data_IF_654707982260
#
_entry.id   IF_654707982260
#
_cell.length_a   1.000
_cell.length_b   1.000
_cell.length_c   1.000
_cell.angle_alpha   90.00
_cell.angle_beta   90.00
_cell.angle_gamma   90.00
#
_symmetry.space_group_name_H-M   'P 1'
#
loop_
_entity.id
_entity.type
_entity.pdbx_description
1 polymer ?
#
# COMPACT_ATOMS: atom_id res chain seq x y z
N UNK A 1 -17.22 -16.54 18.71
CA UNK A 1 -16.54 -15.40 18.67
C UNK A 1 -16.94 -14.03 18.33
N UNK A 2 -16.95 -13.07 19.17
CA UNK A 2 -17.65 -11.84 18.86
C UNK A 2 -16.96 -11.11 18.16
N UNK A 3 -17.33 -10.86 16.93
CA UNK A 3 -17.34 -9.88 15.73
C UNK A 3 -17.26 -8.42 16.20
N UNK A 4 -16.10 -8.08 16.65
CA UNK A 4 -15.55 -6.87 16.46
C UNK A 4 -15.83 -6.00 15.22
N UNK A 5 -16.86 -5.56 14.59
CA UNK A 5 -16.78 -4.89 13.50
C UNK A 5 -16.15 -3.54 14.07
N UNK A 6 -14.60 -3.01 14.00
CA UNK A 6 -14.12 -2.47 14.48
C UNK A 6 -15.07 -0.72 13.47
N UNK A 7 -15.97 -0.37 13.93
CA UNK A 7 -16.31 0.81 13.51
C UNK A 7 -15.58 1.64 13.07
N UNK A 8 -14.74 1.84 12.55
CA UNK A 8 -13.34 2.93 12.35
C UNK A 8 -13.50 3.40 11.48
N UNK A 9 -14.51 3.91 10.53
CA UNK A 9 -14.86 5.31 10.18
C UNK A 9 -14.77 6.79 10.66
N UNK A 10 -16.26 6.52 11.88
CA UNK A 10 -16.53 7.74 12.58
C UNK A 10 -15.65 7.99 13.79
N UNK A 11 -15.38 6.77 14.41
CA UNK A 11 -14.15 7.23 15.16
C UNK A 11 -12.81 7.18 14.79
N UNK A 12 -12.17 6.67 13.88
CA UNK A 12 -10.86 7.09 13.34
C UNK A 12 -10.77 8.23 12.87
N UNK A 13 -11.45 9.21 11.92
CA UNK A 13 -11.72 10.69 11.91
C UNK A 13 -11.85 11.66 12.96
N UNK A 14 -12.73 11.02 14.21
CA UNK A 14 -12.13 11.99 15.62
C UNK A 14 -11.53 11.80 15.88
N UNK A 15 -10.37 11.21 15.52
CA UNK A 15 -8.79 11.14 16.11
C UNK A 15 -7.94 11.95 15.06
N UNK A 16 -8.60 12.37 14.17
CA UNK A 16 -7.50 12.50 13.23
C UNK A 16 -7.07 14.38 13.31
N UNK A 17 -5.64 14.75 13.80
CA UNK A 17 -5.24 15.87 13.45
C UNK A 17 -5.87 16.70 12.29
N UNK A 18 -6.71 17.29 12.26
CA UNK A 18 -6.54 18.30 11.11
C UNK A 18 -6.05 19.53 11.09
N UNK A 19 -5.41 19.77 12.80
CA UNK A 19 -4.97 20.75 12.25
C UNK A 19 -3.21 20.96 12.29
N UNK A 20 -2.75 19.65 11.54
CA UNK A 20 -1.54 18.98 10.69
C UNK A 20 -2.32 20.10 9.63
N UNK A 21 -2.09 20.75 9.10
CA UNK A 21 -1.66 21.13 7.58
C UNK A 21 -1.26 19.93 6.49
N UNK A 22 -1.73 19.48 5.57
CA UNK A 22 -1.17 18.96 4.97
C UNK A 22 0.08 19.12 4.29
N UNK A 23 1.22 18.58 4.13
CA UNK A 23 2.24 18.57 3.69
C UNK A 23 2.05 19.40 2.18
N UNK A 24 2.65 20.24 1.82
CA UNK A 24 2.22 21.08 0.53
C UNK A 24 2.13 20.22 -0.71
N UNK A 25 0.70 20.81 -1.26
CA UNK A 25 0.27 19.92 -2.19
C UNK A 25 0.87 19.24 -3.15
N UNK A 26 0.42 17.76 -3.53
CA UNK A 26 1.40 17.12 -3.63
C UNK A 26 1.29 17.13 -5.34
N UNK A 27 2.60 17.07 -6.00
CA UNK A 27 2.18 17.16 -7.09
C UNK A 27 2.73 16.02 -7.77
N UNK A 28 2.02 15.27 -8.23
CA UNK A 28 2.70 13.93 -8.69
C UNK A 28 3.43 13.76 -9.54
N UNK A 29 4.63 13.00 -9.47
CA UNK A 29 6.10 13.07 -10.17
C UNK A 29 5.69 12.76 -12.16
N UNK A 30 6.69 12.84 -12.66
CA UNK A 30 6.53 12.88 -13.72
C UNK A 30 6.78 11.37 -13.87
N UNK A 31 6.06 10.73 -14.84
CA UNK A 31 6.09 9.02 -14.42
C UNK A 31 6.37 8.53 -16.04
N UNK A 32 7.68 8.31 -16.36
CA UNK A 32 8.03 7.66 -17.53
C UNK A 32 7.54 6.28 -17.49
N UNK A 33 7.41 5.75 -18.91
CA UNK A 33 5.78 4.48 -19.41
C UNK A 33 7.59 3.58 -19.40
N UNK A 34 7.49 2.91 -18.05
CA UNK A 34 8.07 2.02 -17.89
C UNK A 34 7.20 0.91 -17.75
N UNK A 35 7.92 -0.26 -18.50
CA UNK A 35 7.11 -1.85 -18.16
C UNK A 35 8.15 -2.38 -17.83
N UNK A 36 7.31 -3.45 -17.16
CA UNK A 36 7.85 -4.49 -16.44
C UNK A 36 6.78 -6.01 -16.33
N UNK A 37 7.24 -7.02 -16.05
CA UNK A 37 6.68 -8.14 -15.93
C UNK A 37 5.20 -8.27 -15.67
N UNK A 38 5.11 -7.92 -14.76
CA UNK A 38 3.57 -7.73 -14.31
C UNK A 38 2.81 -6.10 -14.60
N UNK A 39 3.42 -5.17 -15.25
CA UNK A 39 3.18 -3.88 -15.54
C UNK A 39 3.24 -3.49 -16.82
N UNK A 40 2.53 -4.07 -17.85
CA UNK A 40 3.03 -3.67 -19.45
C UNK A 40 3.28 -2.34 -20.04
N UNK A 41 2.85 -1.67 -19.33
CA UNK A 41 2.80 0.41 -19.27
C UNK A 41 2.23 0.91 -18.00
N UNK A 42 3.26 1.20 -17.28
CA UNK A 42 2.87 2.15 -16.22
C UNK A 42 2.19 2.99 -16.45
N UNK A 43 2.42 3.39 -17.43
CA UNK A 43 1.70 5.19 -18.10
C UNK A 43 0.19 4.73 -17.90
N UNK A 44 0.12 3.49 -18.93
CA UNK A 44 -1.66 3.24 -19.02
C UNK A 44 -2.13 2.61 -18.01
N UNK A 45 -1.27 2.21 -16.77
CA UNK A 45 -1.76 1.51 -15.95
C UNK A 45 -2.46 3.16 -15.01
N UNK A 46 -1.76 3.65 -14.84
CA UNK A 46 -1.68 4.93 -13.44
C UNK A 46 -3.10 5.96 -13.85
N UNK A 47 -3.32 6.07 -15.63
CA UNK A 47 -4.31 6.56 -16.17
C UNK A 47 -5.54 5.83 -16.31
N UNK A 48 -5.06 4.42 -16.33
CA UNK A 48 -6.58 4.36 -15.81
C UNK A 48 -6.76 3.89 -14.38
N UNK A 49 -6.18 4.42 -13.24
CA UNK A 49 -6.39 4.22 -12.47
C UNK A 49 -6.58 5.51 -11.72
N UNK A 50 -6.27 6.46 -12.24
CA UNK A 50 -6.75 7.94 -11.58
C UNK A 50 -7.65 8.24 -12.26
N UNK A 51 -8.19 7.69 -13.43
CA UNK A 51 -9.71 8.38 -13.94
C UNK A 51 -10.30 8.14 -13.12
N UNK A 52 -10.07 6.90 -12.39
CA UNK A 52 -11.38 6.15 -11.45
C UNK A 52 -11.45 6.61 -9.85
N UNK A 53 -10.52 7.51 -9.93
CA UNK A 53 -10.13 7.74 -8.16
C UNK A 53 -9.83 9.52 -8.36
N UNK A 54 -11.73 9.33 -7.47
CA UNK A 54 -11.95 11.10 -7.24
C UNK A 54 -11.32 11.61 -6.30
N UNK A 55 -10.40 11.13 -5.42
CA UNK A 55 -9.73 11.57 -4.32
C UNK A 55 -8.45 11.56 -4.04
N UNK A 56 -7.68 11.34 -5.60
CA UNK A 56 -6.48 10.55 -5.79
C UNK A 56 -5.40 12.14 -5.14
N UNK A 57 -6.18 13.12 -5.60
CA UNK A 57 -5.07 14.51 -4.43
C UNK A 57 -5.62 14.71 -3.34
N UNK A 58 -6.59 14.07 -2.36
CA UNK A 58 -6.71 14.13 -1.22
C UNK A 58 -5.33 14.04 -0.49
N UNK A 59 -5.16 14.97 0.53
CA UNK A 59 -4.05 14.78 2.08
C UNK A 59 -4.00 13.74 2.47
N UNK A 60 -5.08 12.93 2.59
CA UNK A 60 -5.15 11.87 3.45
C UNK A 60 -5.62 10.41 2.66
N UNK A 61 -6.44 10.54 1.80
CA UNK A 61 -6.45 9.21 1.23
C UNK A 61 -5.91 9.53 -0.84
N UNK A 62 -5.62 10.44 -1.27
CA UNK A 62 -4.64 10.40 -2.03
C UNK A 62 -3.38 9.49 -2.55
N UNK A 63 -2.55 9.79 -3.81
CA UNK A 63 -1.69 9.14 -4.19
C UNK A 63 -0.16 8.94 -3.43
N UNK A 64 -0.10 10.36 -2.97
CA UNK A 64 0.99 10.26 -1.64
C UNK A 64 0.72 9.40 -0.83
N UNK A 65 -0.08 9.64 -0.04
CA UNK A 65 -0.20 7.86 0.91
C UNK A 65 -0.15 6.92 -0.18
N UNK A 66 -1.32 6.73 -0.55
CA UNK A 66 -0.79 5.02 -1.88
C UNK A 66 0.66 4.51 -2.31
N UNK A 67 0.98 5.44 -2.32
CA UNK A 67 3.31 5.63 -2.37
C UNK A 67 3.69 5.09 -1.54
N UNK A 68 3.20 5.92 -0.34
CA UNK A 68 3.33 5.17 1.12
C UNK A 68 3.32 4.04 1.88
N UNK A 69 1.92 3.67 1.57
CA UNK A 69 1.80 2.12 1.61
C UNK A 69 2.55 1.34 0.72
N UNK A 70 3.01 1.84 -0.31
CA UNK A 70 3.50 0.98 -1.05
C UNK A 70 4.88 0.91 -1.04
N UNK A 71 5.71 1.81 -0.53
CA UNK A 71 6.84 1.97 0.14
C UNK A 71 7.06 1.57 1.72
N UNK A 72 6.57 1.10 2.62
CA UNK A 72 6.31 0.75 3.90
C UNK A 72 5.76 -0.68 3.71
N UNK A 73 5.17 -1.34 2.40
CA UNK A 73 4.61 -2.85 2.08
C UNK A 73 6.04 -3.22 2.03
N UNK A 74 7.45 -2.71 0.98
CA UNK A 74 8.30 -3.29 0.57
C UNK A 74 9.53 -3.08 1.62
N UNK A 75 9.35 -2.05 2.61
CA UNK A 75 10.48 -1.72 3.42
C UNK A 75 9.98 -3.35 4.95
N UNK A 76 8.85 -3.43 4.97
CA UNK A 76 8.27 -5.12 5.51
C UNK A 76 8.81 -5.85 5.33
N UNK A 77 8.77 -6.03 3.61
CA UNK A 77 9.23 -7.36 2.73
C UNK A 77 10.66 -7.53 3.11
N UNK A 78 11.60 -6.20 2.71
CA UNK A 78 12.97 -6.78 3.07
C UNK A 78 13.29 -6.65 4.58
N UNK A 79 12.83 -6.37 5.67
CA UNK A 79 13.41 -6.49 6.67
C UNK A 79 12.50 -7.39 7.47
N UNK A 80 11.81 -8.19 7.17
CA UNK A 80 10.38 -9.36 7.88
C UNK A 80 9.86 -10.47 7.23
N UNK A 81 9.49 -10.24 6.00
CA UNK A 81 8.47 -11.20 4.79
C UNK A 81 9.47 -11.21 3.24
N UNK A 82 10.54 -11.67 3.38
CA UNK A 82 11.13 -11.46 2.03
C UNK A 82 10.30 -12.48 1.38
N UNK A 83 9.27 -13.20 1.67
CA UNK A 83 8.75 -14.10 0.88
C UNK A 83 7.42 -13.59 0.19
N UNK A 84 7.28 -12.10 0.67
CA UNK A 84 6.15 -11.11 0.17
C UNK A 84 6.41 -10.44 -0.98
N UNK A 85 5.39 -10.98 -2.26
CA UNK A 85 5.62 -10.58 -3.38
C UNK A 85 5.49 -9.22 -3.73
N UNK A 86 6.71 -8.31 -3.98
CA UNK A 86 6.99 -7.16 -3.98
C UNK A 86 5.87 -6.50 -5.13
N UNK A 87 5.78 -6.74 -6.18
CA UNK A 87 5.10 -6.26 -6.89
C UNK A 87 3.60 -6.46 -6.65
N UNK A 88 3.09 -7.37 -5.74
CA UNK A 88 1.13 -7.36 -5.03
C UNK A 88 1.26 -5.75 -4.24
N UNK A 89 2.66 -5.73 -3.20
CA UNK A 89 2.46 -4.98 -2.54
C UNK A 89 2.20 -3.61 -3.34
N UNK A 90 2.80 -3.32 -4.04
CA UNK A 90 2.92 -1.96 -4.90
C UNK A 90 1.70 -1.91 -5.38
N UNK A 91 1.54 -2.84 -6.01
CA UNK A 91 -0.74 -2.70 -6.87
C UNK A 91 -1.20 -2.83 -5.77
N UNK A 92 -1.34 -3.00 -4.57
CA UNK A 92 -2.22 -2.63 -3.18
C UNK A 92 -2.02 -1.45 -2.95
N UNK A 93 -0.75 -0.91 -2.72
CA UNK A 93 -0.69 0.24 -2.70
C UNK A 93 -1.56 1.45 -3.43
N UNK A 94 -1.30 1.25 -4.49
CA UNK A 94 -1.94 1.90 -5.65
C UNK A 94 -3.43 2.07 -5.22
N UNK A 95 -3.99 0.61 -5.08
CA UNK A 95 -5.23 0.41 -5.74
C UNK A 95 -6.48 0.38 -4.67
N UNK A 96 -5.34 0.19 -3.09
CA UNK A 96 -6.66 -0.12 -2.03
C UNK A 96 -7.46 0.80 -1.59
N UNK A 97 -7.20 2.34 -1.77
CA UNK A 97 -7.75 3.51 -1.40
C UNK A 97 -8.35 4.14 -3.07
N UNK A 98 -8.25 4.05 -3.88
CA UNK A 98 -7.88 4.69 -5.45
C UNK A 98 -9.60 4.38 -5.85
N UNK A 99 -10.30 3.82 -4.92
CA UNK A 99 -11.74 3.35 -5.33
C UNK A 99 -12.60 3.95 -4.43
N UNK A 100 -11.93 5.08 -3.26
CA UNK A 100 -12.73 6.02 -2.30
C UNK A 100 -13.48 6.62 -2.82
N UNK A 101 -14.55 6.71 -2.57
CA UNK A 101 -16.37 7.89 -3.02
C UNK A 101 -16.42 9.19 -1.90
N UNK A 102 -15.62 8.87 -0.91
CA UNK A 102 -15.64 9.92 0.32
C UNK A 102 -14.55 9.85 1.49
N UNK A 103 -14.43 10.90 1.69
CA UNK A 103 -12.59 10.71 2.68
C UNK A 103 -12.90 9.52 3.87
N UNK A 104 -14.86 9.71 4.57
CA UNK A 104 -14.95 9.21 5.73
C UNK A 104 -16.59 8.44 5.06
N UNK A 105 -16.67 7.28 5.88
CA UNK A 105 -18.03 6.66 5.65
C UNK A 105 -17.84 5.40 4.39
N UNK A 106 -17.15 5.38 4.04
CA UNK A 106 -16.85 4.82 2.46
C UNK A 106 -16.53 3.35 2.96
N UNK A 107 -17.37 2.46 3.71
CA UNK A 107 -16.79 1.38 3.91
C UNK A 107 -17.00 -0.11 2.46
N UNK A 108 -17.54 0.77 1.29
CA UNK A 108 -16.87 -0.14 -0.13
C UNK A 108 -16.12 0.22 -0.69
N UNK A 109 -14.96 1.33 0.12
CA UNK A 109 -13.86 1.29 -1.06
C UNK A 109 -12.94 0.11 -1.19
N UNK A 110 -12.82 -1.24 -0.47
CA UNK A 110 -11.70 -1.90 -0.03
C UNK A 110 -12.29 -3.15 -1.49
N UNK A 111 -13.73 -3.77 -1.22
CA UNK A 111 -14.52 -4.40 -2.19
C UNK A 111 -14.53 -3.74 -3.52
N UNK A 112 -14.54 -2.47 -4.40
CA UNK A 112 -14.92 -1.73 -4.98
C UNK A 112 -13.22 -2.08 -5.66
N UNK A 113 -11.70 -1.29 -4.74
CA UNK A 113 -10.66 -1.67 -5.22
C UNK A 113 -10.46 -3.11 -5.50
N UNK A 114 -10.79 -4.41 -5.26
CA UNK A 114 -11.15 -5.65 -5.57
C UNK A 114 -11.57 -6.00 -6.94
N UNK A 115 -12.15 -5.11 -6.69
CA UNK A 115 -12.90 -5.52 -8.69
C UNK A 115 -12.38 -4.88 -9.27
N UNK A 116 -11.68 -3.56 -9.16
CA UNK A 116 -10.83 -2.56 -9.83
C UNK A 116 -9.52 -3.70 -10.27
N UNK A 117 -8.80 -4.08 -9.61
CA UNK A 117 -7.86 -5.27 -9.53
C UNK A 117 -8.32 -6.14 -10.83
N UNK A 118 -8.99 -7.16 -10.83
CA UNK A 118 -9.68 -7.63 -11.26
C UNK A 118 -9.86 -7.53 -12.89
N UNK A 119 -10.52 -5.66 -13.24
CA UNK A 119 -11.07 -5.19 -14.43
C UNK A 119 -9.48 -4.78 -14.73
N UNK A 120 -8.74 -4.32 -13.83
CA UNK A 120 -7.19 -4.14 -14.81
C UNK A 120 -6.12 -5.20 -15.15
N UNK A 121 -6.57 -6.67 -14.39
CA UNK A 121 -6.13 -8.08 -15.18
C UNK A 121 -6.51 -8.18 -16.32
N UNK A 122 -7.66 -8.47 -16.36
CA UNK A 122 -8.54 -8.61 -17.76
C UNK A 122 -8.08 -8.24 -18.75
N UNK A 123 -8.14 -6.46 -18.36
CA UNK A 123 -7.71 -5.77 -19.61
C UNK A 123 -6.08 -5.73 -19.84
N UNK A 124 -5.10 -6.48 -19.28
CA UNK A 124 -3.87 -6.58 -19.59
C UNK A 124 -3.28 -5.49 -19.27
N UNK A 125 -3.45 -4.74 -18.18
CA UNK A 125 -2.82 -3.12 -17.73
C UNK A 125 -2.11 -3.71 -16.49
N UNK A 126 -2.60 -4.86 -15.88
CA UNK A 126 -1.94 -5.80 -14.74
C UNK A 126 -1.62 -7.01 -15.28
N UNK A 127 -0.26 -8.15 -14.93
CA UNK A 127 0.06 -9.20 -15.37
C UNK A 127 0.02 -10.15 -14.12
N UNK A 128 -0.80 -10.85 -13.38
CA UNK A 128 -0.71 -11.60 -12.26
C UNK A 128 -1.42 -12.91 -12.77
N UNK A 129 -0.63 -14.23 -12.54
CA UNK A 129 -1.64 -15.21 -12.16
C UNK A 129 -2.63 -15.44 -11.19
N UNK A 130 -3.38 -16.52 -10.93
CA UNK A 130 -4.42 -16.83 -10.52
C UNK A 130 -4.01 -16.28 -8.84
N UNK A 131 -2.88 -16.97 -8.25
CA UNK A 131 -2.56 -16.56 -6.57
C UNK A 131 -2.50 -15.14 -6.24
N UNK A 132 -1.40 -14.55 -7.06
CA UNK A 132 -0.77 -13.29 -6.91
C UNK A 132 -2.19 -12.41 -6.79
N UNK A 133 -3.43 -12.59 -7.91
CA UNK A 133 -3.99 -11.77 -8.37
C UNK A 133 -5.27 -11.98 -7.13
N UNK A 134 -5.66 -13.42 -6.77
CA UNK A 134 -6.41 -13.95 -4.84
C UNK A 134 -5.89 -12.92 -4.32
N UNK A 135 -4.64 -12.67 -4.00
CA UNK A 135 -3.67 -12.33 -2.90
C UNK A 135 -4.25 -10.69 -2.95
N UNK A 136 -3.65 -10.09 -3.69
CA UNK A 136 -3.91 -8.18 -4.24
C UNK A 136 -5.72 -8.46 -3.78
N UNK A 137 -7.06 -8.94 -4.27
CA UNK A 137 -7.87 -8.79 -4.65
C UNK A 137 -8.40 -9.23 -2.58
N UNK A 138 -8.04 -9.86 -2.21
CA UNK A 138 -8.58 -10.34 -0.51
C UNK A 138 -7.59 -9.25 0.31
N UNK A 139 -6.65 -8.86 0.09
CA UNK A 139 -5.46 -7.44 0.43
C UNK A 139 -6.37 -6.03 0.65
N UNK A 140 -6.82 -5.78 -0.80
CA UNK A 140 -7.70 -4.89 -1.51
C UNK A 140 -9.26 -4.84 -0.54
N UNK A 141 -10.12 -5.89 -0.43
CA UNK A 141 -11.08 -6.13 -0.08
C UNK A 141 -11.42 -5.96 1.51
N UNK A 142 -10.26 -6.37 2.06
CA UNK A 142 -10.12 -6.89 3.74
C UNK A 142 -9.35 -5.45 4.29
N UNK A 143 -8.62 -4.33 3.87
CA UNK A 143 -7.79 -3.88 4.36
C UNK A 143 -8.15 -2.54 5.85
N UNK A 144 -9.78 -2.60 5.83
CA UNK A 144 -10.30 -1.85 6.78
C UNK A 144 -11.38 -2.34 7.87
N UNK A 145 -10.90 -4.28 7.72
CA UNK A 145 -11.30 -4.93 8.52
C UNK A 145 -11.01 -5.36 10.11
N UNK A 146 -9.88 -4.57 10.53
CA UNK A 146 -9.11 -4.76 11.98
C UNK A 146 -9.17 -6.01 12.12
N UNK A 147 -8.14 -6.70 11.38
CA UNK A 147 -7.57 -8.07 11.52
C UNK A 147 -5.76 -8.10 10.85
N UNK A 148 -5.34 -9.07 11.68
CA UNK A 148 -3.96 -9.51 11.20
C UNK A 148 -4.02 -10.89 10.59
N UNK A 149 -3.46 -11.34 9.73
CA UNK A 149 -3.04 -12.37 8.62
C UNK A 149 -1.41 -13.15 9.04
N UNK A 150 -1.70 -14.15 8.79
CA UNK A 150 -0.27 -14.97 8.57
C UNK A 150 -0.23 -15.27 7.18
N UNK A 151 -0.95 -14.93 6.01
CA UNK A 151 -0.32 -14.79 4.53
C UNK A 151 0.62 -13.73 4.28
N UNK A 152 1.58 -13.59 4.32
CA UNK A 152 2.86 -12.72 4.10
C UNK A 152 2.43 -11.60 3.27
N UNK A 153 1.62 -11.69 1.99
CA UNK A 153 1.46 -10.73 1.49
C UNK A 153 0.04 -10.13 2.20
N UNK A 154 -0.89 -10.71 2.65
CA UNK A 154 -2.11 -10.22 3.08
C UNK A 154 -1.56 -9.24 4.35
N UNK A 155 -1.19 -9.92 5.16
CA UNK A 155 -0.63 -9.36 6.32
C UNK A 155 0.04 -7.86 6.42
N UNK A 156 1.36 -8.18 5.49
CA UNK A 156 2.48 -7.27 4.39
C UNK A 156 1.30 -6.18 4.00
N UNK A 157 0.35 -6.09 3.55
CA UNK A 157 -0.64 -4.84 2.95
C UNK A 157 -1.23 -4.21 3.93
N UNK A 158 -1.73 -5.17 4.92
CA UNK A 158 -3.00 -4.35 5.73
C UNK A 158 -1.40 -3.59 7.11
N UNK A 159 -0.21 -4.17 7.32
CA UNK A 159 0.26 -3.10 7.94
C UNK A 159 0.76 -2.10 7.76
N UNK A 160 1.09 -2.07 5.77
CA UNK A 160 1.53 -1.48 5.04
C UNK A 160 0.69 0.07 5.37
N UNK A 161 -0.23 -0.19 5.40
CA UNK A 161 -1.70 1.14 5.09
C UNK A 161 -1.97 1.61 6.68
N UNK A 162 -1.23 0.46 7.95
CA UNK A 162 -1.91 0.86 9.16
C UNK A 162 -0.37 1.91 9.23
N UNK A 163 0.66 1.22 8.80
CA UNK A 163 1.97 2.25 9.19
C UNK A 163 1.61 3.75 9.12
N UNK A 164 1.19 3.96 7.35
CA UNK A 164 0.73 5.18 7.23
C UNK A 164 -0.12 6.30 7.64
N UNK A 165 -1.34 5.72 8.83
CA UNK A 165 -1.72 6.47 10.02
C UNK A 165 -1.18 7.35 10.41
N UNK A 166 0.47 7.20 10.63
CA UNK A 166 0.80 8.71 11.63
C UNK A 166 0.73 9.70 10.37
N UNK A 167 0.27 9.39 9.18
CA UNK A 167 -0.14 11.01 8.40
C UNK A 167 -0.86 12.06 9.56
N UNK A 168 -2.04 11.06 10.27
CA UNK A 168 -3.19 11.61 10.59
C UNK A 168 -2.73 12.06 11.73
N UNK A 169 -1.40 12.15 12.13
CA UNK A 169 -1.57 11.85 14.27
C UNK A 169 -1.54 10.81 14.79
N UNK A 170 -2.48 9.57 13.63
CA UNK A 170 -3.05 8.14 14.75
C UNK A 170 -1.88 7.81 14.90
N UNK A 171 -2.07 6.97 16.68
CA UNK A 171 -1.27 5.90 16.87
C UNK A 171 -1.77 4.34 16.29
N UNK A 172 -0.59 4.12 15.84
CA UNK A 172 -0.77 2.27 15.50
C UNK A 172 -1.15 1.45 16.75
N UNK A 173 -2.08 0.67 16.73
CA UNK A 173 -2.68 -0.17 17.48
C UNK A 173 -1.85 -1.34 17.75
N UNK A 174 -1.09 -1.88 18.37
CA UNK A 174 0.19 -3.17 17.95
C UNK A 174 -0.76 -4.67 17.92
N UNK A 175 -1.59 -4.40 18.51
CA UNK A 175 -2.93 -5.61 18.48
C UNK A 175 -3.16 -6.08 16.48
N UNK A 176 -3.45 -4.67 16.46
CA UNK A 176 -3.59 -4.79 14.93
C UNK A 176 -2.46 -4.73 13.68
N UNK A 177 -1.72 -5.24 14.13
CA UNK A 177 -0.52 -5.94 12.87
C UNK A 177 -0.13 -7.19 13.49
N UNK A 178 0.69 -7.69 12.10
CA UNK A 178 1.09 -8.27 11.75
C UNK A 178 2.19 -9.09 11.54
N UNK A 179 3.06 -7.45 12.07
CA UNK A 179 4.89 -7.39 12.55
C UNK A 179 4.85 -7.06 13.98
N UNK A 180 5.86 -7.26 14.34
CA UNK A 180 6.23 -6.56 16.05
C UNK A 180 6.37 -5.20 15.92
N UNK A 181 5.77 -4.93 16.84
CA UNK A 181 5.87 -3.19 16.97
C UNK A 181 7.02 -2.79 17.25
N UNK A 182 8.33 -3.27 17.77
CA UNK A 182 9.64 -2.57 18.26
C UNK A 182 10.18 -2.56 16.34
N UNK A 183 10.06 -3.16 15.26
CA UNK A 183 10.10 -2.84 14.31
C UNK A 183 9.62 -1.94 13.41
N UNK A 184 8.54 -0.81 14.00
CA UNK A 184 7.89 0.06 12.86
C UNK A 184 8.99 1.45 13.13
N UNK A 185 9.60 1.57 13.94
CA UNK A 185 10.70 2.72 13.28
C UNK A 185 11.80 1.90 12.78
N UNK A 186 12.16 0.52 11.93
CA UNK A 186 12.66 0.56 10.98
C UNK A 186 11.99 0.91 10.24
N UNK A 187 10.88 0.36 9.75
CA UNK A 187 9.98 0.48 8.29
C UNK A 187 9.61 2.10 8.56
N UNK A 188 9.77 2.88 9.37
CA UNK A 188 9.27 4.32 8.79
C UNK A 188 10.55 4.85 8.39
N UNK A 189 11.78 4.50 9.26
CA UNK A 189 12.65 4.44 8.66
C UNK A 189 13.50 4.55 6.83
N UNK A 190 13.03 3.59 6.49
CA UNK A 190 13.10 3.20 5.28
C UNK A 190 12.16 3.63 4.21
N UNK A 191 10.74 3.74 4.88
CA UNK A 191 9.63 4.64 4.17
C UNK A 191 9.58 5.79 3.77
N UNK A 192 10.34 6.69 4.76
CA UNK A 192 10.53 7.66 4.69
C UNK A 192 12.17 8.04 3.44
N UNK A 193 12.83 7.14 3.46
CA UNK A 193 13.98 7.31 2.68
C UNK A 193 13.60 6.82 0.98
N UNK A 194 12.07 6.48 0.84
CA UNK A 194 12.11 5.67 -0.33
C UNK A 194 11.53 6.25 -1.56
N UNK A 195 11.72 5.94 -2.89
CA UNK A 195 11.70 6.46 -4.08
C UNK A 195 9.87 6.64 -4.01
N UNK A 196 10.01 8.40 -4.31
CA UNK A 196 8.69 9.27 -4.17
C UNK A 196 8.45 9.18 -5.95
N UNK A 197 8.17 7.71 -6.76
CA UNK A 197 7.59 7.66 -8.04
C UNK A 197 7.53 6.08 -7.83
N UNK A 198 6.62 6.05 -8.92
CA UNK A 198 5.73 4.58 -9.10
C UNK A 198 6.87 3.76 -9.92
N UNK A 199 7.76 4.17 -10.61
CA UNK A 199 8.49 3.81 -11.36
C UNK A 199 9.61 3.23 -10.31
N UNK A 200 10.28 4.30 -9.70
CA UNK A 200 11.30 3.71 -7.95
C UNK A 200 10.68 2.31 -7.25
N UNK A 201 9.27 2.69 -6.59
CA UNK A 201 8.96 1.63 -6.13
C UNK A 201 8.11 0.65 -6.86
N UNK A 202 8.35 0.44 -7.92
CA UNK A 202 8.25 -1.02 -9.22
C UNK A 202 9.53 -1.40 -9.12
N UNK A 203 10.82 -0.64 -9.48
CA UNK A 203 12.08 -1.62 -9.58
C UNK A 203 12.73 -1.62 -7.74
N UNK A 204 12.45 -1.16 -6.69
CA UNK A 204 12.34 -1.46 -5.73
C UNK A 204 11.63 -3.06 -5.78
N UNK A 205 10.38 -3.13 -6.06
CA UNK A 205 9.81 -4.44 -5.74
C UNK A 205 10.41 -5.89 -6.44
N UNK A 206 11.44 -5.43 -7.30
CA UNK A 206 11.36 -6.50 -8.34
C UNK A 206 13.27 -6.78 -7.91
N UNK A 207 14.00 -6.02 -7.09
CA UNK A 207 15.16 -6.31 -6.76
C UNK A 207 15.01 -7.87 -5.68
N UNK A 208 16.22 -8.53 -6.15
CA UNK A 208 15.95 -9.74 -5.59
C UNK A 208 16.30 -9.87 -4.36
N UNK A 209 15.86 -10.59 -3.68
CA UNK A 209 16.34 -10.60 -2.34
C UNK A 209 17.34 -11.37 -1.24
N UNK A 210 17.88 -11.14 -0.71
CA UNK A 210 19.25 -11.80 -0.57
C UNK A 210 18.27 -13.45 0.42
N UNK A 211 19.28 -14.66 -0.72
CA UNK A 211 18.55 -15.92 -0.17
C UNK A 211 19.08 -15.70 1.35
N UNK A 212 18.44 -16.00 2.26
CA UNK A 212 18.68 -16.56 3.21
C UNK A 212 20.35 -17.31 3.60
N UNK A 213 20.73 -16.08 4.10
CA UNK A 213 22.29 -16.95 4.17
C UNK A 213 23.73 -15.93 4.02
N UNK A 214 23.21 -14.67 3.10
CA UNK A 214 24.25 -13.67 3.60
C UNK A 214 23.82 -12.18 3.84
N UNK A 215 24.62 -12.27 5.02
CA UNK A 215 24.42 -11.04 5.69
C UNK A 215 25.45 -9.98 4.79
N UNK A 216 24.86 -8.80 4.05
CA UNK A 216 25.66 -8.12 3.32
C UNK A 216 24.91 -6.80 4.12
N UNK A 217 26.54 -6.80 5.12
CA UNK A 217 26.47 -5.34 5.52
C UNK A 217 25.66 -3.97 4.75
N UNK A 218 25.45 -3.30 5.61
CA UNK A 218 24.68 -1.90 4.63
C UNK A 218 25.83 -1.29 3.70
N UNK A 219 24.96 -1.29 2.73
CA UNK A 219 25.93 0.46 1.95
C UNK A 219 24.56 0.95 1.10
N UNK A 220 24.52 2.31 1.53
CA UNK A 220 23.52 3.30 1.14
C UNK A 220 22.94 3.08 -0.33
N UNK A 221 21.92 4.00 -0.87
CA UNK A 221 21.05 3.87 -1.64
C UNK A 221 22.26 4.47 -3.03
N UNK A 222 22.42 4.26 -3.60
CA UNK A 222 22.93 4.95 -5.08
C UNK A 222 22.28 6.12 -5.57
#
# INVERSE_FOLDING_TARGET
MKHRAFALDEAAEAGWNHSLAPAEAWEPPEEADAAFPSVPSLRALLAAVRAGAPLRRSPWHGEDHWMRVAAAGLAIRDLLRPEADGVVLVLFGLLHDASRLAESGDIGHGPRAALAAGRLNAAGLIVLDGDRLDALRRACRGHTMGRTSEDPIIGTCWDADRCDLRRGGLRRDPSLLSIPEEKLGAVDAMTDGAPKSWTGLLRWAQRPMPLSGVVLGRTGWP
#
